data_IF_656930227520
#
_entry.id   IF_656930227520
#
_cell.length_a   1.000
_cell.length_b   1.000
_cell.length_c   1.000
_cell.angle_alpha   90.00
_cell.angle_beta   90.00
_cell.angle_gamma   90.00
#
_symmetry.space_group_name_H-M   'P 1'
#
loop_
_entity.id
_entity.type
_entity.pdbx_description
1 polymer ?
#
# COMPACT_ATOMS: atom_id res chain seq x y z
N UNK A 1 -58.86 14.46 18.34
CA UNK A 1 -58.17 15.74 17.53
C UNK A 1 -58.02 16.80 18.84
N UNK A 2 -56.20 16.24 18.98
CA UNK A 2 -55.67 17.67 19.36
C UNK A 2 -55.81 19.05 18.37
N UNK A 3 -56.13 19.71 19.45
CA UNK A 3 -56.27 21.28 19.10
C UNK A 3 -54.82 21.95 18.77
N UNK A 4 -54.22 21.80 17.85
CA UNK A 4 -52.93 22.67 17.09
C UNK A 4 -53.74 24.28 16.98
N UNK A 5 -53.09 24.98 17.92
CA UNK A 5 -53.18 26.45 17.91
C UNK A 5 -52.44 26.85 16.96
N UNK A 6 -53.10 28.15 16.57
CA UNK A 6 -52.01 28.57 15.65
C UNK A 6 -51.89 30.12 15.74
N UNK A 7 -50.95 30.68 15.37
CA UNK A 7 -50.17 31.82 15.34
C UNK A 7 -49.49 32.46 14.49
N UNK A 8 -49.60 33.55 14.12
CA UNK A 8 -49.85 34.09 12.35
C UNK A 8 -48.55 35.57 13.04
N UNK A 9 -47.27 36.10 12.51
CA UNK A 9 -47.01 36.87 12.61
C UNK A 9 -47.62 38.11 11.48
N UNK A 10 -46.49 39.01 11.47
CA UNK A 10 -46.63 39.90 10.22
C UNK A 10 -45.60 40.08 9.13
N UNK A 11 -45.38 41.78 9.03
CA UNK A 11 -44.23 41.64 7.69
C UNK A 11 -43.21 42.36 8.48
N UNK A 12 -42.76 42.48 10.08
CA UNK A 12 -41.85 42.80 11.16
C UNK A 12 -41.27 42.11 12.10
N UNK A 13 -40.44 42.56 12.38
CA UNK A 13 -39.77 41.22 13.44
C UNK A 13 -40.68 41.25 14.85
N UNK A 14 -40.63 39.83 15.23
CA UNK A 14 -41.96 40.01 15.86
C UNK A 14 -41.08 39.02 16.91
N UNK A 15 -41.72 38.41 18.05
CA UNK A 15 -41.77 37.89 19.26
C UNK A 15 -43.02 37.17 19.59
N UNK A 16 -43.05 35.45 18.60
CA UNK A 16 -44.00 34.35 18.69
C UNK A 16 -43.83 33.45 19.24
N UNK A 17 -44.64 33.43 20.44
CA UNK A 17 -44.63 32.02 21.72
C UNK A 17 -45.67 31.30 21.38
N UNK A 18 -45.53 30.25 21.39
CA UNK A 18 -46.02 29.28 21.52
C UNK A 18 -46.68 28.65 22.86
N UNK A 19 -47.23 27.92 23.25
CA UNK A 19 -47.98 26.82 24.43
C UNK A 19 -47.47 25.08 24.57
N UNK A 20 -47.87 24.93 25.58
CA UNK A 20 -47.76 23.58 26.58
C UNK A 20 -48.00 22.10 25.36
N UNK A 21 -48.82 23.20 24.32
CA UNK A 21 -49.33 21.91 23.22
C UNK A 21 -49.25 22.11 22.01
N UNK A 22 -49.05 21.05 21.10
CA UNK A 22 -48.98 21.40 19.43
C UNK A 22 -49.46 22.72 19.06
N UNK A 23 -48.23 23.41 18.76
CA UNK A 23 -48.75 24.80 18.17
C UNK A 23 -48.07 24.85 16.01
N UNK A 24 -48.58 25.70 15.54
CA UNK A 24 -48.76 26.24 14.24
C UNK A 24 -48.16 27.68 14.48
N UNK A 25 -46.80 27.80 13.94
CA UNK A 25 -46.72 29.38 14.11
C UNK A 25 -45.72 29.80 13.16
N UNK A 26 -46.13 30.90 12.27
CA UNK A 26 -45.62 31.55 11.29
C UNK A 26 -45.15 32.93 11.16
N UNK A 27 -44.35 33.38 11.40
CA UNK A 27 -43.05 34.31 11.53
C UNK A 27 -43.19 35.61 10.24
N UNK A 28 -43.25 34.87 8.76
CA UNK A 28 -43.56 35.62 7.70
C UNK A 28 -42.58 36.36 7.29
N UNK A 29 -42.68 37.83 7.51
CA UNK A 29 -41.54 38.67 6.82
C UNK A 29 -40.72 39.10 7.89
N UNK A 30 -39.58 39.59 8.20
CA UNK A 30 -38.85 40.58 9.29
C UNK A 30 -38.19 39.23 9.83
N UNK A 31 -37.20 39.55 11.05
CA UNK A 31 -36.16 38.96 11.84
C UNK A 31 -37.10 38.86 13.32
N UNK A 32 -37.96 37.95 12.89
CA UNK A 32 -38.84 36.96 14.26
C UNK A 32 -38.20 35.69 15.47
N UNK A 33 -38.68 35.92 16.59
CA UNK A 33 -38.26 34.96 17.35
C UNK A 33 -39.49 34.23 17.78
N UNK A 34 -39.04 33.20 17.38
CA UNK A 34 -40.44 31.91 17.79
C UNK A 34 -39.72 31.10 18.53
N UNK A 35 -41.18 30.34 19.41
CA UNK A 35 -40.57 29.26 20.51
C UNK A 35 -41.88 28.65 20.40
N UNK A 36 -41.70 27.74 20.30
CA UNK A 36 -42.66 26.09 20.52
C UNK A 36 -43.02 25.82 22.05
N UNK A 37 -42.59 26.15 22.82
CA UNK A 37 -42.11 25.32 24.20
C UNK A 37 -42.66 24.17 24.34
N UNK A 38 -43.90 23.43 24.51
CA UNK A 38 -43.92 21.78 24.40
C UNK A 38 -45.63 21.17 23.32
N UNK A 39 -45.28 20.24 23.05
CA UNK A 39 -46.23 19.54 21.93
C UNK A 39 -45.27 19.48 20.77
N UNK A 40 -45.81 18.52 19.81
CA UNK A 40 -45.26 18.20 18.68
C UNK A 40 -45.63 19.81 17.84
N UNK A 41 -44.68 20.63 17.50
CA UNK A 41 -44.80 21.56 16.78
C UNK A 41 -44.46 21.89 15.39
N UNK A 42 -45.20 23.09 14.53
CA UNK A 42 -44.62 23.60 13.34
C UNK A 42 -43.90 24.94 13.12
N UNK A 43 -42.89 25.28 13.13
CA UNK A 43 -42.69 26.69 13.23
C UNK A 43 -41.75 27.24 12.03
N UNK A 44 -42.59 28.10 11.66
CA UNK A 44 -41.84 28.39 10.42
C UNK A 44 -41.48 30.01 10.51
N UNK A 45 -40.07 30.80 10.19
CA UNK A 45 -39.16 32.08 10.41
C UNK A 45 -40.17 32.06 9.03
N UNK A 46 -39.63 32.18 7.83
CA UNK A 46 -40.17 32.95 6.82
C UNK A 46 -38.89 33.81 5.97
N UNK A 47 -38.86 35.23 5.66
CA UNK A 47 -37.81 35.58 4.99
C UNK A 47 -37.19 36.69 6.40
N UNK A 48 -35.96 36.88 6.48
CA UNK A 48 -35.67 37.58 7.59
C UNK A 48 -34.69 36.73 8.55
N UNK A 49 -33.97 37.59 9.54
CA UNK A 49 -32.96 36.78 10.21
C UNK A 49 -33.44 35.88 11.28
N UNK A 50 -34.21 35.19 11.32
CA UNK A 50 -34.93 34.26 12.56
C UNK A 50 -33.97 33.76 13.23
N UNK A 51 -35.08 33.78 14.87
CA UNK A 51 -34.37 32.26 15.77
C UNK A 51 -35.78 31.60 16.12
N UNK A 52 -35.08 30.62 15.89
CA UNK A 52 -36.62 29.40 16.36
C UNK A 52 -35.65 28.47 17.50
N UNK A 53 -37.10 27.92 18.36
CA UNK A 53 -36.93 27.03 19.37
C UNK A 53 -37.96 26.35 19.66
N UNK A 54 -38.00 24.73 19.25
CA UNK A 54 -38.55 23.86 19.45
C UNK A 54 -39.28 23.73 20.56
N UNK A 55 -38.68 22.76 21.40
CA UNK A 55 -38.89 22.35 22.66
C UNK A 55 -38.02 21.19 22.97
N UNK A 56 -39.09 20.36 23.60
CA UNK A 56 -38.41 19.09 24.42
C UNK A 56 -39.42 17.81 23.65
N UNK A 57 -39.94 18.10 22.73
CA UNK A 57 -41.05 17.41 21.61
C UNK A 57 -40.60 17.13 20.22
N UNK A 58 -41.19 16.26 19.37
CA UNK A 58 -40.74 16.04 18.26
C UNK A 58 -41.26 17.63 17.61
N UNK A 59 -40.48 18.34 16.99
CA UNK A 59 -40.84 19.31 16.10
C UNK A 59 -40.34 19.54 14.69
N UNK A 60 -41.02 20.30 13.68
CA UNK A 60 -40.24 20.67 12.96
C UNK A 60 -40.36 22.25 12.82
N UNK A 61 -38.90 22.59 12.27
CA UNK A 61 -38.65 23.83 12.15
C UNK A 61 -38.38 24.02 10.53
N UNK A 62 -38.30 25.38 10.16
CA UNK A 62 -37.99 25.51 9.15
C UNK A 62 -37.66 27.82 9.29
N UNK A 63 -36.51 28.00 8.66
CA UNK A 63 -36.01 28.89 8.90
C UNK A 63 -36.69 29.96 7.67
N UNK A 64 -36.22 29.48 6.29
CA UNK A 64 -36.87 30.02 5.08
C UNK A 64 -35.66 30.68 4.54
N UNK A 65 -35.81 32.34 4.16
CA UNK A 65 -35.10 33.39 3.72
C UNK A 65 -34.11 33.77 4.76
N UNK A 66 -33.10 33.67 4.52
CA UNK A 66 -32.41 34.82 5.50
C UNK A 66 -31.06 33.95 6.54
N UNK A 67 -30.64 34.77 7.17
CA UNK A 67 -29.42 34.55 8.18
C UNK A 67 -30.47 33.49 9.45
N UNK A 68 -30.30 32.48 9.96
CA UNK A 68 -31.35 31.73 10.20
C UNK A 68 -30.72 31.35 11.86
N UNK A 69 -31.52 31.05 12.90
CA UNK A 69 -30.77 30.52 14.21
C UNK A 69 -31.76 29.53 14.91
N UNK A 70 -31.25 27.89 14.51
CA UNK A 70 -32.52 26.94 14.62
C UNK A 70 -31.92 26.32 16.06
N UNK A 71 -33.08 25.99 16.96
CA UNK A 71 -32.74 24.88 17.72
C UNK A 71 -34.08 24.28 17.94
N UNK A 72 -33.48 22.80 17.83
CA UNK A 72 -34.86 21.73 17.77
C UNK A 72 -34.80 21.41 19.43
N UNK A 73 -33.82 21.27 20.10
CA UNK A 73 -34.17 20.95 22.00
C UNK A 73 -33.96 19.71 22.15
N UNK A 74 -35.10 19.02 22.39
CA UNK A 74 -35.15 17.66 22.70
C UNK A 74 -35.96 16.70 22.28
N UNK A 75 -36.35 15.70 21.34
CA UNK A 75 -37.22 15.19 21.09
C UNK A 75 -36.06 14.34 19.18
N UNK A 76 -37.09 14.05 18.41
CA UNK A 76 -36.57 13.26 17.39
C UNK A 76 -36.99 14.78 16.38
N UNK A 77 -36.56 15.80 15.69
CA UNK A 77 -36.62 17.01 15.47
C UNK A 77 -36.51 17.06 13.90
N UNK A 78 -36.90 17.62 13.18
CA UNK A 78 -36.65 18.40 11.58
C UNK A 78 -36.32 19.04 11.69
N UNK A 79 -35.69 19.80 11.33
CA UNK A 79 -35.30 21.21 10.85
C UNK A 79 -34.46 21.48 9.67
N UNK A 80 -34.94 22.27 9.09
CA UNK A 80 -34.72 23.15 7.37
C UNK A 80 -34.02 24.89 7.59
N UNK A 81 -32.84 25.12 7.43
CA UNK A 81 -32.18 26.19 7.09
C UNK A 81 -32.98 26.95 6.23
N UNK A 82 -32.65 26.63 4.75
CA UNK A 82 -33.48 27.43 3.81
C UNK A 82 -32.30 27.91 2.64
N UNK A 83 -32.40 29.18 2.56
CA UNK A 83 -31.72 29.54 1.79
C UNK A 83 -30.95 31.36 2.85
N UNK A 84 -29.27 31.15 3.02
CA UNK A 84 -28.60 31.96 3.24
C UNK A 84 -27.66 31.02 5.08
N UNK A 85 -26.36 31.93 5.18
CA UNK A 85 -25.82 31.50 6.45
C UNK A 85 -26.47 30.85 7.70
N UNK A 86 -27.10 29.52 7.19
CA UNK A 86 -28.09 29.31 8.80
C UNK A 86 -26.95 28.57 9.91
N UNK A 87 -27.63 28.68 11.24
CA UNK A 87 -26.98 28.05 12.16
C UNK A 87 -28.36 27.12 12.66
N UNK A 88 -27.55 25.67 12.77
CA UNK A 88 -28.76 24.93 13.33
C UNK A 88 -28.05 24.12 14.44
N UNK A 89 -28.99 23.23 15.15
CA UNK A 89 -28.52 22.69 16.77
C UNK A 89 -30.03 21.72 16.84
N UNK A 90 -29.68 20.34 16.45
CA UNK A 90 -30.95 19.37 16.75
C UNK A 90 -31.06 18.88 18.22
N UNK A 91 -29.98 19.12 18.89
CA UNK A 91 -30.22 18.76 20.53
C UNK A 91 -29.75 17.38 21.05
N UNK A 92 -31.38 16.87 21.41
CA UNK A 92 -30.77 15.77 21.84
C UNK A 92 -32.18 14.89 21.55
N UNK A 93 -31.97 13.68 21.01
CA UNK A 93 -32.49 12.85 20.30
C UNK A 93 -32.54 12.00 18.89
N UNK A 94 -32.68 11.45 17.91
CA UNK A 94 -32.50 10.90 16.88
C UNK A 94 -32.98 11.92 15.57
N UNK A 95 -32.35 13.29 15.35
CA UNK A 95 -32.70 14.11 14.36
C UNK A 95 -32.28 14.43 13.13
N UNK A 96 -33.22 15.35 12.00
CA UNK A 96 -33.10 15.00 10.62
C UNK A 96 -32.89 17.01 10.52
N UNK A 97 -31.52 17.34 9.96
CA UNK A 97 -31.01 18.70 9.92
C UNK A 97 -30.91 18.59 8.55
N UNK A 98 -31.03 20.05 7.81
CA UNK A 98 -30.81 20.45 6.93
C UNK A 98 -30.56 21.80 6.36
N UNK A 99 -28.93 22.15 5.96
CA UNK A 99 -29.28 23.46 5.77
C UNK A 99 -29.54 24.30 5.05
N UNK A 100 -28.88 23.74 3.58
CA UNK A 100 -30.42 24.14 2.72
C UNK A 100 -28.82 24.60 1.40
N UNK A 101 -29.30 25.86 0.87
CA UNK A 101 -28.39 26.94 0.16
C UNK A 101 -27.22 27.70 0.96
N UNK A 102 -26.25 28.23 0.20
CA UNK A 102 -25.24 29.05 1.07
C UNK A 102 -24.18 28.39 2.05
N UNK A 103 -23.51 29.01 2.80
CA UNK A 103 -22.86 27.81 3.86
C UNK A 103 -23.48 27.81 5.22
N UNK A 104 -23.26 26.62 5.89
CA UNK A 104 -24.87 26.06 6.70
C UNK A 104 -23.31 25.45 7.69
N UNK A 105 -24.16 26.26 9.35
CA UNK A 105 -23.09 25.91 10.48
C UNK A 105 -24.24 24.72 11.12
N UNK A 106 -24.18 23.36 11.01
CA UNK A 106 -25.31 22.46 11.50
C UNK A 106 -24.03 21.51 12.75
N UNK A 107 -25.31 21.20 13.94
CA UNK A 107 -24.86 20.42 15.07
C UNK A 107 -26.03 19.41 15.18
N UNK A 108 -25.65 18.27 15.03
CA UNK A 108 -26.74 17.34 15.67
C UNK A 108 -26.73 17.36 17.08
N UNK A 109 -25.87 17.28 17.68
CA UNK A 109 -25.60 17.16 19.33
C UNK A 109 -25.55 15.49 19.67
N UNK A 110 -26.71 14.94 20.18
CA UNK A 110 -26.63 13.93 20.85
C UNK A 110 -27.94 12.97 20.36
N UNK A 111 -27.82 11.81 19.74
CA UNK A 111 -28.42 11.20 19.00
C UNK A 111 -27.89 10.61 17.59
N UNK A 112 -28.84 9.27 17.07
CA UNK A 112 -28.23 9.17 16.03
C UNK A 112 -28.77 10.07 14.55
N UNK A 113 -28.14 10.89 14.54
CA UNK A 113 -28.55 12.12 13.99
C UNK A 113 -28.29 11.97 12.20
N UNK A 114 -29.24 12.70 11.35
CA UNK A 114 -28.87 12.91 9.82
C UNK A 114 -28.66 14.06 9.64
N UNK A 115 -27.73 14.64 9.19
CA UNK A 115 -27.37 16.10 8.79
C UNK A 115 -27.00 16.22 7.43
N UNK A 116 -27.08 16.78 6.56
CA UNK A 116 -27.22 17.51 4.99
C UNK A 116 -26.65 18.96 5.12
N UNK A 117 -25.78 19.35 4.70
CA UNK A 117 -25.12 20.74 4.29
C UNK A 117 -25.63 21.75 2.83
N UNK A 118 -26.13 21.16 1.83
CA UNK A 118 -26.50 21.15 0.51
C UNK A 118 -25.72 21.61 -0.40
N UNK A 119 -26.53 23.09 -0.84
CA UNK A 119 -25.02 23.99 -1.44
C UNK A 119 -24.27 25.20 -0.75
N UNK A 120 -23.14 24.93 -0.47
CA UNK A 120 -22.03 25.68 0.28
C UNK A 120 -20.61 25.51 0.62
N UNK A 121 -20.36 25.84 1.50
CA UNK A 121 -19.54 25.56 1.86
C UNK A 121 -19.54 25.09 3.26
N UNK A 122 -19.70 24.19 3.83
CA UNK A 122 -20.82 23.71 5.09
C UNK A 122 -19.87 23.50 6.49
N UNK A 123 -20.00 23.70 7.06
CA UNK A 123 -19.52 22.87 8.56
C UNK A 123 -20.65 21.93 9.48
N UNK A 124 -20.63 20.91 9.73
CA UNK A 124 -21.30 19.91 10.38
C UNK A 124 -20.51 19.15 11.14
N UNK A 125 -21.51 18.91 12.50
CA UNK A 125 -20.88 18.58 13.54
C UNK A 125 -21.85 17.22 13.82
N UNK A 126 -22.04 15.65 13.88
CA UNK A 126 -22.78 14.85 14.05
C UNK A 126 -22.49 14.65 15.98
N UNK A 127 -21.98 14.74 16.47
CA UNK A 127 -21.71 14.79 17.69
C UNK A 127 -21.39 13.38 18.86
N UNK A 128 -22.78 13.20 19.91
CA UNK A 128 -22.67 11.31 20.22
C UNK A 128 -23.58 10.81 19.81
N UNK A 129 -23.30 9.97 19.45
CA UNK A 129 -23.96 8.50 18.59
C UNK A 129 -23.51 8.32 17.03
N UNK A 130 -24.61 6.83 16.30
CA UNK A 130 -24.21 6.66 15.42
C UNK A 130 -24.98 7.63 14.21
N UNK A 131 -23.90 8.69 13.61
CA UNK A 131 -24.31 9.86 13.11
C UNK A 131 -24.62 9.48 11.43
N UNK A 132 -25.17 10.23 10.80
CA UNK A 132 -25.00 9.89 8.65
C UNK A 132 -25.14 11.48 8.56
N UNK A 133 -23.70 11.77 7.76
CA UNK A 133 -23.40 13.27 7.65
C UNK A 133 -23.70 13.45 6.01
N UNK A 134 -23.43 14.78 5.77
CA UNK A 134 -23.65 14.96 3.77
C UNK A 134 -23.36 15.98 3.79
N UNK A 135 -22.31 16.16 3.11
CA UNK A 135 -21.66 17.57 3.06
C UNK A 135 -22.67 18.36 1.93
N UNK A 136 -22.39 17.87 0.63
CA UNK A 136 -23.22 17.96 -0.72
C UNK A 136 -22.30 18.63 -1.50
N UNK A 137 -22.75 19.62 -2.42
CA UNK A 137 -22.21 20.76 -3.10
C UNK A 137 -21.16 21.61 -2.50
N UNK A 138 -20.03 21.97 -2.51
CA UNK A 138 -19.13 22.69 -1.53
C UNK A 138 -17.68 21.92 -1.54
N UNK A 139 -17.06 22.78 -0.90
CA UNK A 139 -15.63 22.35 0.30
C UNK A 139 -15.59 22.55 1.46
N UNK A 140 -16.26 21.10 2.07
CA UNK A 140 -17.42 21.14 3.40
C UNK A 140 -16.51 20.43 4.47
N UNK A 141 -16.12 20.89 5.82
CA UNK A 141 -15.75 20.49 6.26
C UNK A 141 -16.85 19.36 8.00
N UNK A 142 -16.77 18.27 7.91
CA UNK A 142 -17.38 17.04 8.44
C UNK A 142 -17.08 16.78 9.81
N UNK A 143 -17.73 16.55 10.78
CA UNK A 143 -17.25 15.47 12.11
C UNK A 143 -18.27 15.03 12.15
N UNK A 144 -17.97 13.62 12.90
CA UNK A 144 -18.85 12.42 12.91
C UNK A 144 -19.08 12.77 14.64
N UNK A 145 -17.77 12.68 15.57
CA UNK A 145 -17.35 12.58 16.50
C UNK A 145 -17.34 11.17 17.76
N UNK A 146 -18.28 11.18 18.38
CA UNK A 146 -18.35 9.72 19.58
C UNK A 146 -19.74 8.99 18.82
N UNK A 147 -19.34 7.33 18.48
CA UNK A 147 -20.27 6.61 17.42
C UNK A 147 -19.27 5.83 16.46
N UNK A 148 -20.45 4.67 15.95
CA UNK A 148 -19.95 5.00 14.64
C UNK A 148 -20.38 5.61 13.30
N UNK A 149 -20.06 6.52 12.57
CA UNK A 149 -19.90 7.23 11.66
C UNK A 149 -20.13 7.08 10.34
N UNK A 150 -21.02 7.51 9.64
CA UNK A 150 -21.01 7.64 8.00
C UNK A 150 -21.10 9.34 7.49
N UNK A 151 -19.69 9.13 7.25
CA UNK A 151 -19.64 10.99 6.27
C UNK A 151 -19.48 10.95 5.10
N UNK A 152 -20.22 11.63 4.27
CA UNK A 152 -20.33 11.78 3.15
C UNK A 152 -19.78 13.30 2.62
N UNK A 153 -18.59 13.63 1.63
CA UNK A 153 -18.71 15.08 1.03
C UNK A 153 -18.88 15.37 0.11
N UNK A 154 -19.50 14.11 -0.83
CA UNK A 154 -20.02 14.57 -2.18
C UNK A 154 -19.02 15.09 -3.08
N UNK A 155 -19.37 16.44 -3.29
CA UNK A 155 -18.73 16.97 -4.65
C UNK A 155 -18.33 18.18 -3.86
N UNK A 156 -16.53 18.44 -4.05
CA UNK A 156 -15.51 19.48 -4.30
C UNK A 156 -14.71 18.94 -3.10
N UNK A 157 -13.71 19.91 -2.84
CA UNK A 157 -12.77 19.60 -1.62
C UNK A 157 -12.67 19.57 -0.77
N UNK A 158 -13.05 18.33 0.19
CA UNK A 158 -13.93 18.48 1.88
C UNK A 158 -13.03 17.73 2.48
N UNK A 159 -13.18 17.85 3.70
CA UNK A 159 -12.45 17.38 5.12
C UNK A 159 -13.19 16.73 5.69
N UNK A 160 -12.71 15.59 6.06
CA UNK A 160 -13.81 14.55 6.57
C UNK A 160 -13.23 14.13 8.08
N UNK A 161 -14.10 14.03 9.65
CA UNK A 161 -13.19 13.06 10.77
C UNK A 161 -13.97 12.30 11.04
N UNK A 162 -14.00 10.98 11.06
CA UNK A 162 -14.74 9.83 12.01
C UNK A 162 -14.50 10.33 13.22
N UNK A 163 -13.59 10.66 13.93
CA UNK A 163 -12.90 10.84 15.32
C UNK A 163 -12.85 9.42 15.98
N UNK A 164 -14.34 9.12 17.32
CA UNK A 164 -13.81 8.37 17.88
C UNK A 164 -15.16 6.67 17.31
N UNK A 165 -14.65 5.66 16.81
CA UNK A 165 -15.75 5.20 16.22
C UNK A 165 -15.30 3.60 15.55
N UNK A 166 -15.96 2.85 14.69
CA UNK A 166 -15.84 2.67 13.34
C UNK A 166 -16.58 3.39 12.59
N UNK A 167 -15.68 4.13 11.50
CA UNK A 167 -16.55 4.89 11.03
C UNK A 167 -16.17 4.59 9.52
N UNK A 168 -17.09 5.64 8.63
CA UNK A 168 -17.16 5.46 6.75
C UNK A 168 -17.21 6.47 6.96
N UNK A 169 -16.21 6.72 6.05
CA UNK A 169 -15.83 8.33 5.32
C UNK A 169 -15.68 8.30 4.02
N UNK A 170 -16.40 8.87 3.13
CA UNK A 170 -16.53 8.82 1.48
C UNK A 170 -16.15 10.28 1.24
N UNK A 171 -15.07 10.92 0.23
CA UNK A 171 -14.99 11.97 -0.11
C UNK A 171 -15.69 12.15 -1.26
N UNK A 172 -16.06 11.77 -2.20
CA UNK A 172 -15.99 11.54 -3.51
C UNK A 172 -15.49 12.33 -4.88
N UNK A 173 -16.09 13.71 -5.22
CA UNK A 173 -15.34 13.88 -6.51
C UNK A 173 -14.73 15.51 -6.06
N UNK A 174 -13.40 15.19 -6.27
CA UNK A 174 -12.61 16.51 -5.82
C UNK A 174 -11.22 16.19 -4.93
N UNK A 175 -10.33 16.82 -4.79
CA UNK A 175 -9.45 16.46 -3.64
C UNK A 175 -9.02 16.89 -1.90
N UNK A 176 -9.59 15.08 -1.84
CA UNK A 176 -10.50 15.40 -0.36
C UNK A 176 -9.25 15.04 0.50
N UNK A 177 -9.36 15.15 2.29
CA UNK A 177 -8.61 15.15 3.36
C UNK A 177 -9.45 14.48 4.41
N UNK A 178 -9.02 13.18 4.53
CA UNK A 178 -10.36 12.25 5.53
C UNK A 178 -9.18 11.59 6.49
N UNK A 179 -10.32 11.81 8.07
CA UNK A 179 -9.01 11.03 8.99
C UNK A 179 -10.39 10.18 9.71
N UNK A 180 -9.98 9.02 9.64
CA UNK A 180 -10.60 8.00 10.26
C UNK A 180 -10.70 7.72 12.01
N UNK A 181 -9.31 7.92 12.99
CA UNK A 181 -9.10 8.11 14.18
C UNK A 181 -9.12 7.32 14.84
N UNK A 182 -10.00 6.87 16.02
CA UNK A 182 -9.76 5.69 16.92
C UNK A 182 -11.01 4.74 16.52
N UNK A 183 -10.48 3.78 15.93
CA UNK A 183 -11.18 2.44 16.01
C UNK A 183 -11.16 1.83 14.25
N UNK A 184 -12.02 1.06 14.26
CA UNK A 184 -11.15 0.14 12.74
C UNK A 184 -12.14 0.26 11.50
N UNK A 185 -11.84 1.75 10.77
CA UNK A 185 -11.86 2.58 10.13
C UNK A 185 -11.97 1.93 8.94
N UNK A 186 -13.55 2.53 7.69
CA UNK A 186 -13.15 2.76 6.14
C UNK A 186 -13.18 4.01 5.59
N UNK A 187 -12.61 4.30 5.12
CA UNK A 187 -11.96 5.55 3.98
C UNK A 187 -11.84 5.54 2.80
N UNK A 188 -12.45 6.03 1.52
CA UNK A 188 -12.76 5.89 0.34
C UNK A 188 -12.69 7.48 0.07
N UNK A 189 -12.02 7.77 -1.38
CA UNK A 189 -11.41 9.07 -1.70
C UNK A 189 -12.45 8.98 -2.51
N UNK A 190 -12.41 8.47 -3.59
CA UNK A 190 -13.07 8.24 -5.14
C UNK A 190 -12.72 8.87 -6.21
N UNK A 191 -12.56 9.62 -6.32
CA UNK A 191 -11.67 10.66 -7.31
C UNK A 191 -11.41 11.96 -7.39
N UNK A 192 -9.77 12.16 -7.34
CA UNK A 192 -9.01 13.04 -6.76
C UNK A 192 -8.01 12.97 -6.93
N UNK A 193 -6.90 14.03 -5.99
CA UNK A 193 -5.54 13.77 -5.41
C UNK A 193 -6.25 13.55 -4.12
N UNK A 194 -6.21 12.63 -3.23
CA UNK A 194 -6.75 12.72 -1.94
C UNK A 194 -5.87 12.08 -0.84
N UNK A 195 -6.15 12.76 0.28
CA UNK A 195 -5.10 12.44 1.60
C UNK A 195 -5.93 11.83 2.40
N UNK A 196 -5.71 10.74 3.10
CA UNK A 196 -6.49 9.41 3.73
C UNK A 196 -5.74 8.90 4.87
N UNK A 197 -6.13 9.39 6.24
CA UNK A 197 -5.13 8.59 7.24
C UNK A 197 -6.30 7.96 8.09
N UNK A 198 -6.22 6.45 8.45
CA UNK A 198 -6.81 5.64 8.83
C UNK A 198 -6.70 5.94 10.56
N UNK A 199 -5.79 5.92 11.47
CA UNK A 199 -5.64 6.33 12.66
C UNK A 199 -5.18 5.11 13.35
N UNK A 200 -5.66 4.83 14.29
CA UNK A 200 -5.66 3.45 15.60
C UNK A 200 -6.75 2.51 15.45
N UNK A 201 -6.53 1.56 14.48
CA UNK A 201 -6.94 0.42 14.64
C UNK A 201 -7.15 -0.52 13.23
N UNK A 202 -7.76 -1.65 13.03
CA UNK A 202 -7.44 -1.98 11.87
C UNK A 202 -8.35 -1.52 10.64
N UNK A 203 -7.69 -0.89 10.06
CA UNK A 203 -8.20 0.30 8.92
C UNK A 203 -8.28 -0.02 7.27
N UNK A 204 -9.43 0.23 6.84
CA UNK A 204 -9.57 -0.20 5.35
C UNK A 204 -9.48 1.54 4.71
N UNK A 205 -8.31 1.76 3.84
CA UNK A 205 -8.13 3.04 3.13
C UNK A 205 -7.64 3.04 1.47
N UNK A 206 -8.52 3.22 0.64
CA UNK A 206 -8.63 3.20 -0.49
C UNK A 206 -9.24 4.77 -1.28
N UNK A 207 -7.75 5.24 -2.20
CA UNK A 207 -7.50 6.35 -3.15
C UNK A 207 -8.67 6.51 -4.16
N UNK A 208 -8.75 5.50 -5.22
CA UNK A 208 -9.86 5.59 -5.95
C UNK A 208 -8.91 5.86 -7.31
N UNK A 209 -9.43 6.69 -8.12
CA UNK A 209 -8.77 7.83 -9.28
C UNK A 209 -7.96 8.84 -8.57
N UNK A 210 -6.69 8.86 -9.33
CA UNK A 210 -5.99 10.26 -9.37
C UNK A 210 -4.44 9.69 -8.32
N UNK A 211 -3.72 10.92 -7.91
CA UNK A 211 -2.70 10.40 -6.98
C UNK A 211 -2.84 10.63 -5.83
N UNK A 212 -2.92 9.70 -4.88
CA UNK A 212 -3.22 9.55 -3.11
C UNK A 212 -2.09 9.75 -2.43
N UNK A 213 -2.27 10.05 -1.44
CA UNK A 213 -2.01 9.43 -0.26
C UNK A 213 -2.55 9.12 0.93
N UNK A 214 -2.14 7.40 1.10
CA UNK A 214 -2.85 6.71 2.20
C UNK A 214 -1.49 6.76 3.02
N UNK A 215 -2.53 6.80 4.76
CA UNK A 215 -1.51 6.13 6.04
C UNK A 215 -2.33 5.12 6.32
N UNK A 216 -2.07 4.53 6.59
CA UNK A 216 -3.04 2.94 7.81
C UNK A 216 -2.71 3.55 9.39
N UNK A 217 -1.46 3.52 9.50
CA UNK A 217 -1.25 4.44 10.99
C UNK A 217 -1.02 2.81 11.73
N UNK A 218 -1.80 2.98 12.67
CA UNK A 218 -1.62 1.61 14.11
C UNK A 218 -2.28 0.87 14.00
N UNK A 219 -1.91 -0.25 13.83
CA UNK A 219 -3.01 -1.56 13.72
C UNK A 219 -2.75 -2.72 12.21
N UNK A 220 -3.27 -3.70 12.25
CA UNK A 220 -3.23 -4.49 10.87
C UNK A 220 -3.83 -3.49 9.95
N UNK A 221 -3.64 -3.01 8.61
CA UNK A 221 -4.37 -2.07 7.85
C UNK A 221 -4.26 -2.59 6.13
N UNK A 222 -5.12 -2.48 5.60
CA UNK A 222 -5.59 -2.57 3.91
C UNK A 222 -5.79 -1.15 3.31
N UNK A 223 -4.96 -1.18 3.13
CA UNK A 223 -4.42 -0.10 1.73
C UNK A 223 -4.41 -0.19 0.00
N UNK A 224 -5.50 0.35 -0.50
CA UNK A 224 -5.39 0.55 -1.78
C UNK A 224 -5.39 1.92 -2.73
N UNK A 225 -4.52 1.92 -3.49
CA UNK A 225 -3.98 3.22 -4.43
C UNK A 225 -5.13 3.54 -5.36
N UNK A 226 -5.06 2.75 -6.28
CA UNK A 226 -6.19 2.65 -6.95
C UNK A 226 -5.47 2.85 -8.57
N UNK A 227 -5.91 3.73 -9.38
CA UNK A 227 -5.82 4.43 -10.96
C UNK A 227 -4.50 5.73 -10.73
N UNK A 228 -3.84 5.75 -10.74
CA UNK A 228 -2.79 6.48 -10.11
C UNK A 228 -1.10 6.61 -10.14
N UNK A 229 -0.43 7.96 -9.12
CA UNK A 229 0.97 7.28 -9.09
C UNK A 229 0.52 7.35 -7.51
N UNK A 230 0.17 6.37 -6.69
CA UNK A 230 0.03 6.66 -5.47
C UNK A 230 1.58 6.91 -4.16
N UNK A 231 1.42 6.79 -3.04
CA UNK A 231 2.04 7.23 -1.83
C UNK A 231 1.56 6.56 -0.87
N UNK A 232 1.33 5.04 -0.29
CA UNK A 232 0.59 4.08 0.49
C UNK A 232 1.92 4.23 1.36
N UNK A 233 1.70 4.36 2.93
CA UNK A 233 2.38 4.24 3.91
C UNK A 233 1.75 3.35 5.42
N UNK A 234 2.33 1.90 5.39
CA UNK A 234 1.56 0.97 6.85
C UNK A 234 1.75 1.60 7.74
N UNK A 235 3.13 2.09 8.15
CA UNK A 235 3.94 2.44 9.32
C UNK A 235 4.01 1.16 10.26
N UNK A 236 3.42 0.53 10.70
CA UNK A 236 3.52 -0.34 12.03
C UNK A 236 2.06 -1.15 12.18
N UNK A 237 2.93 -2.32 12.52
CA UNK A 237 1.99 -3.85 12.82
C UNK A 237 2.16 -4.45 11.23
N UNK A 238 1.05 -5.69 10.96
CA UNK A 238 1.43 -6.33 10.12
C UNK A 238 0.23 -5.45 8.66
N UNK A 239 0.82 -5.18 7.25
CA UNK A 239 -0.52 -4.65 6.49
C UNK A 239 -0.48 -5.20 4.99
N UNK A 240 -1.06 -4.28 4.74
CA UNK A 240 -1.52 -5.30 3.22
C UNK A 240 -1.55 -3.79 2.61
N UNK A 241 -0.94 -3.76 1.37
CA UNK A 241 -0.40 -2.48 0.64
C UNK A 241 -0.55 -2.92 -0.84
N UNK A 242 -1.49 -2.01 -1.95
CA UNK A 242 -1.54 -2.59 -3.32
C UNK A 242 -2.01 -0.91 -3.90
N UNK A 243 -0.66 -0.95 -4.87
CA UNK A 243 -0.38 0.25 -5.48
C UNK A 243 -1.84 0.72 -6.51
N UNK A 244 -1.58 -0.53 -7.17
CA UNK A 244 -2.95 -0.68 -8.65
C UNK A 244 -1.83 -0.37 -10.06
N UNK A 245 -2.97 0.76 -10.66
CA UNK A 245 -2.13 1.01 -11.83
C UNK A 245 -1.47 2.41 -11.99
N UNK A 246 -0.40 2.41 -12.16
CA UNK A 246 0.62 3.68 -11.99
C UNK A 246 2.02 3.73 -11.33
N UNK A 247 2.46 4.98 -11.31
CA UNK A 247 3.94 4.50 -10.72
C UNK A 247 3.85 4.21 -9.38
N UNK A 248 3.39 3.83 -8.20
CA UNK A 248 2.96 3.53 -6.83
C UNK A 248 4.41 3.91 -6.44
N UNK A 249 4.32 4.50 -5.49
CA UNK A 249 5.21 4.46 -3.81
C UNK A 249 4.89 3.53 -2.20
N UNK A 250 5.45 2.59 -2.09
CA UNK A 250 4.54 1.72 -0.71
C UNK A 250 5.90 1.41 -0.20
N UNK A 251 5.31 1.49 1.34
CA UNK A 251 5.95 1.75 2.33
C UNK A 251 5.83 0.89 3.47
N UNK A 252 5.98 -0.65 3.49
CA UNK A 252 4.69 -1.14 5.11
C UNK A 252 5.85 -0.38 6.35
N UNK A 253 6.82 -0.50 6.78
CA UNK A 253 6.87 0.18 8.15
C UNK A 253 7.93 -0.52 8.77
N UNK A 254 7.34 -0.82 9.99
CA UNK A 254 7.46 -2.01 11.65
C UNK A 254 6.31 -3.51 10.93
N UNK A 255 6.94 -4.44 10.36
CA UNK A 255 5.48 -5.25 10.46
C UNK A 255 6.04 -6.62 10.08
N UNK A 256 5.26 -7.51 9.83
CA UNK A 256 5.46 -8.50 8.33
C UNK A 256 4.29 -7.78 7.63
N UNK A 257 4.80 -7.21 6.52
CA UNK A 257 3.70 -6.61 5.79
C UNK A 257 4.15 -7.60 3.88
N UNK A 258 2.61 -6.76 3.64
CA UNK A 258 2.58 -7.71 2.04
C UNK A 258 2.27 -6.68 1.13
N UNK A 259 2.86 -6.02 0.00
CA UNK A 259 2.87 -5.11 -1.19
C UNK A 259 2.48 -5.68 -1.91
N UNK A 260 2.18 -4.80 -2.98
CA UNK A 260 1.80 -5.17 -4.37
C UNK A 260 2.18 -4.04 -5.05
N UNK A 261 3.05 -4.04 -5.96
CA UNK A 261 2.97 -2.54 -6.74
C UNK A 261 1.89 -2.83 -8.45
N UNK A 262 1.55 -4.04 -8.62
CA UNK A 262 0.12 -4.01 -9.74
C UNK A 262 1.01 -3.89 -11.18
N UNK A 263 0.47 -2.51 -11.94
CA UNK A 263 1.06 -2.22 -13.10
C UNK A 263 1.77 -0.76 -12.83
N UNK A 264 3.06 -0.62 -13.08
CA UNK A 264 3.65 0.75 -13.52
C UNK A 264 5.20 0.18 -13.41
N UNK A 265 5.97 1.03 -12.77
CA UNK A 265 7.56 1.41 -12.37
C UNK A 265 7.16 1.32 -10.98
N UNK A 266 7.07 0.89 -9.96
CA UNK A 266 6.75 0.51 -8.89
C UNK A 266 7.84 1.03 -8.00
N UNK A 267 7.71 1.28 -6.78
CA UNK A 267 8.44 1.44 -5.45
C UNK A 267 8.40 0.61 -3.96
N UNK A 268 8.43 -0.23 -3.69
CA UNK A 268 8.21 -0.91 -2.66
C UNK A 268 9.42 -0.98 -1.27
N UNK A 269 8.81 -0.71 -0.53
CA UNK A 269 9.86 -0.68 0.47
C UNK A 269 9.25 -1.86 1.85
N UNK A 270 10.01 -2.56 2.12
CA UNK A 270 9.01 -3.52 3.38
C UNK A 270 9.29 -3.03 4.78
N UNK A 271 10.77 -2.69 4.72
CA UNK A 271 11.28 -2.14 5.95
C UNK A 271 11.41 -3.27 7.01
N UNK A 272 11.16 -3.28 8.64
CA UNK A 272 11.59 -3.95 9.61
C UNK A 272 10.39 -5.12 9.75
N UNK A 273 10.76 -6.13 9.05
CA UNK A 273 10.07 -7.41 8.85
C UNK A 273 10.05 -8.97 8.79
N UNK A 274 9.33 -9.59 8.17
CA UNK A 274 9.26 -10.53 7.34
C UNK A 274 8.02 -10.40 6.31
N UNK A 275 8.85 -9.22 4.91
CA UNK A 275 7.80 -8.78 4.25
C UNK A 275 8.04 -9.71 3.22
N UNK A 276 6.63 -9.50 2.43
CA UNK A 276 6.69 -10.08 1.00
C UNK A 276 5.57 -8.68 -0.11
N UNK A 277 7.17 -8.84 -0.97
CA UNK A 277 7.06 -7.67 -2.30
C UNK A 277 6.53 -7.97 -3.35
N UNK A 278 5.99 -8.12 -4.21
CA UNK A 278 5.50 -8.23 -5.48
C UNK A 278 5.46 -7.06 -6.24
N UNK A 279 6.51 -6.87 -7.46
CA UNK A 279 6.33 -6.13 -8.21
C UNK A 279 5.15 -5.36 -9.05
N UNK A 280 4.94 -7.00 -10.02
CA UNK A 280 4.11 -7.29 -11.05
C UNK A 280 4.29 -7.23 -12.38
N UNK A 281 3.97 -5.95 -12.85
CA UNK A 281 4.10 -5.53 -14.58
C UNK A 281 4.97 -4.26 -14.40
N UNK A 282 6.49 -4.10 -15.15
CA UNK A 282 6.89 -3.08 -15.04
C UNK A 282 8.50 -3.26 -14.21
N UNK A 283 9.18 -2.27 -14.80
CA UNK A 283 10.10 -1.57 -14.14
C UNK A 283 10.27 -1.09 -12.50
N UNK A 284 10.47 -2.81 -11.64
CA UNK A 284 10.24 -2.00 -10.54
C UNK A 284 11.67 -1.86 -9.41
N UNK A 285 11.36 -1.59 -8.44
CA UNK A 285 12.27 -0.79 -7.40
C UNK A 285 11.73 -1.82 -6.28
N UNK A 286 12.22 -3.07 -5.27
CA UNK A 286 11.76 -3.59 -4.45
C UNK A 286 12.96 -3.27 -3.12
N UNK A 287 12.72 -3.37 -1.94
CA UNK A 287 13.58 -3.00 -0.77
C UNK A 287 13.28 -3.80 0.36
N UNK A 288 13.84 -4.97 0.79
CA UNK A 288 13.25 -5.85 2.28
C UNK A 288 13.65 -4.93 3.49
N UNK A 289 14.81 -4.62 3.74
CA UNK A 289 15.57 -3.85 4.16
C UNK A 289 15.77 -5.05 5.71
N UNK A 290 15.07 -5.57 6.52
CA UNK A 290 15.52 -5.99 7.95
C UNK A 290 14.70 -7.22 8.16
N UNK A 291 15.28 -8.28 8.31
CA UNK A 291 14.36 -9.57 8.56
C UNK A 291 14.24 -10.82 7.51
N UNK A 292 13.54 -11.41 7.44
CA UNK A 292 13.55 -12.36 6.32
C UNK A 292 13.10 -12.34 5.03
N UNK A 293 13.01 -11.49 4.33
CA UNK A 293 12.17 -10.96 2.95
C UNK A 293 12.08 -11.96 2.13
N UNK A 294 10.52 -11.53 1.39
CA UNK A 294 10.20 -12.44 0.02
C UNK A 294 9.99 -11.11 -1.25
N UNK A 295 11.01 -11.32 -2.15
CA UNK A 295 10.66 -10.10 -2.81
C UNK A 295 10.66 -10.63 -4.64
N UNK A 296 9.87 -10.56 -5.31
CA UNK A 296 9.06 -11.32 -6.20
C UNK A 296 8.77 -9.76 -7.28
N UNK A 297 9.57 -9.74 -8.55
CA UNK A 297 9.89 -9.14 -9.58
C UNK A 297 8.73 -9.23 -10.36
N UNK A 298 8.60 -10.15 -10.68
CA UNK A 298 7.48 -10.57 -11.85
C UNK A 298 8.17 -10.10 -13.57
N UNK A 299 7.67 -9.14 -14.17
CA UNK A 299 7.53 -9.01 -15.56
C UNK A 299 8.46 -7.37 -15.54
N UNK A 300 9.45 -7.07 -16.11
CA UNK A 300 10.35 -6.21 -16.27
C UNK A 300 11.81 -6.06 -15.73
N UNK A 301 12.36 -5.17 -15.87
CA UNK A 301 13.72 -5.35 -15.15
C UNK A 301 13.94 -4.35 -14.12
N UNK A 302 13.94 -5.61 -13.18
CA UNK A 302 13.85 -5.31 -11.79
C UNK A 302 14.78 -5.02 -11.36
N UNK A 303 14.82 -3.92 -9.63
CA UNK A 303 15.47 -4.03 -9.31
C UNK A 303 15.37 -4.62 -7.74
N UNK A 304 16.10 -5.25 -7.02
CA UNK A 304 15.79 -6.22 -5.46
C UNK A 304 17.19 -6.07 -4.91
N UNK A 305 16.59 -5.49 -3.67
CA UNK A 305 17.82 -5.50 -2.58
C UNK A 305 16.64 -6.21 -1.20
N UNK A 306 17.52 -7.15 -1.08
CA UNK A 306 17.15 -8.38 0.15
C UNK A 306 17.51 -7.26 1.41
N UNK A 307 18.33 -7.38 1.78
CA UNK A 307 18.92 -6.52 3.13
C UNK A 307 19.56 -7.06 4.10
N UNK A 308 19.22 -7.37 5.32
CA UNK A 308 19.20 -7.93 6.55
C UNK A 308 18.43 -9.21 7.05
N UNK A 309 19.02 -10.68 6.36
CA UNK A 309 18.48 -11.81 6.92
C UNK A 309 18.68 -12.73 6.20
N UNK A 310 18.04 -13.88 6.04
CA UNK A 310 17.97 -14.76 5.38
C UNK A 310 16.83 -14.76 4.22
N UNK A 311 17.31 -13.60 2.76
CA UNK A 311 16.15 -13.55 1.92
C UNK A 311 15.60 -14.37 0.80
N UNK A 312 14.39 -14.66 0.32
CA UNK A 312 14.65 -14.69 -1.26
C UNK A 312 14.12 -13.51 -2.10
N UNK A 313 15.08 -13.77 -3.41
CA UNK A 313 14.31 -13.13 -4.29
C UNK A 313 13.98 -13.99 -5.58
N UNK A 314 13.35 -13.23 -6.20
CA UNK A 314 12.91 -13.70 -7.84
C UNK A 314 12.66 -12.89 -8.79
N UNK A 315 13.85 -12.71 -9.82
CA UNK A 315 13.61 -11.54 -11.16
C UNK A 315 12.38 -11.77 -11.53
N UNK A 316 12.26 -13.08 -12.97
CA UNK A 316 11.25 -13.60 -13.11
C UNK A 316 11.45 -13.34 -14.73
N UNK A 317 10.57 -12.48 -15.36
CA UNK A 317 11.10 -11.92 -16.75
C UNK A 317 11.57 -10.60 -16.79
N UNK A 318 12.80 -10.64 -17.56
CA UNK A 318 13.48 -9.27 -17.72
C UNK A 318 14.88 -9.34 -17.48
N UNK A 319 15.75 -8.50 -17.53
CA UNK A 319 17.07 -8.19 -17.83
C UNK A 319 17.27 -7.43 -15.78
N UNK A 320 16.93 -8.54 -14.73
CA UNK A 320 17.32 -7.98 -13.30
C UNK A 320 18.73 -7.98 -12.63
N UNK A 321 18.56 -6.87 -11.48
CA UNK A 321 19.34 -6.81 -11.05
C UNK A 321 18.91 -7.33 -9.35
N UNK A 322 19.68 -8.11 -8.58
CA UNK A 322 19.19 -8.62 -7.37
C UNK A 322 20.17 -8.52 -6.80
N UNK A 323 20.51 -8.24 -5.45
CA UNK A 323 21.25 -8.22 -4.07
C UNK A 323 20.92 -8.76 -2.85
N UNK A 324 21.01 -10.13 -2.48
CA UNK A 324 20.79 -10.66 -1.17
C UNK A 324 20.89 -9.89 -0.17
N UNK A 325 22.15 -9.35 0.69
CA UNK A 325 23.07 -8.55 1.34
C UNK A 325 23.54 -9.30 2.30
N UNK A 326 22.79 -9.29 3.45
CA UNK A 326 23.60 -10.10 4.82
C UNK A 326 22.86 -10.76 5.14
N UNK A 327 22.57 -12.33 4.71
CA UNK A 327 22.55 -13.59 4.77
C UNK A 327 22.72 -14.56 4.22
N UNK A 328 21.79 -16.09 4.17
CA UNK A 328 22.04 -16.93 3.76
C UNK A 328 20.99 -16.95 2.77
N UNK A 329 21.37 -16.37 1.25
CA UNK A 329 19.83 -15.81 0.73
C UNK A 329 19.43 -17.00 -0.55
N UNK A 330 18.66 -16.99 -0.89
CA UNK A 330 17.61 -17.44 -2.13
C UNK A 330 18.00 -16.78 -3.31
N UNK A 331 18.49 -16.41 -4.35
CA UNK A 331 18.63 -15.60 -5.43
C UNK A 331 18.01 -16.22 -6.53
N UNK A 332 16.74 -16.09 -7.18
CA UNK A 332 16.41 -16.83 -8.73
C UNK A 332 16.41 -15.64 -9.81
N UNK A 333 17.23 -15.80 -11.05
CA UNK A 333 17.56 -14.39 -12.07
C UNK A 333 16.30 -14.88 -13.03
N UNK A 334 15.43 -16.45 -13.20
CA UNK A 334 14.51 -16.88 -13.89
C UNK A 334 14.62 -16.58 -15.45
N UNK A 335 14.27 -15.36 -16.30
CA UNK A 335 14.21 -15.26 -17.75
C UNK A 335 14.91 -14.06 -18.17
N UNK A 336 16.01 -13.74 -18.41
CA UNK A 336 16.70 -12.71 -18.60
C UNK A 336 18.48 -12.55 -18.17
N UNK A 337 19.01 -11.64 -19.20
CA UNK A 337 20.44 -11.39 -18.49
C UNK A 337 20.46 -10.83 -17.40
N UNK A 338 20.39 -11.96 -16.03
CA UNK A 338 20.80 -11.13 -15.02
C UNK A 338 21.95 -10.75 -14.11
N UNK A 339 22.01 -9.93 -13.08
CA UNK A 339 23.48 -9.30 -12.44
C UNK A 339 22.67 -9.52 -10.85
N UNK A 340 23.00 -11.02 -10.65
CA UNK A 340 22.98 -11.14 -8.74
C UNK A 340 24.01 -11.78 -8.08
N UNK A 341 23.72 -10.33 -7.02
CA UNK A 341 24.71 -10.92 -6.29
C UNK A 341 24.19 -11.82 -4.62
N UNK A 342 25.09 -12.16 -3.96
CA UNK A 342 24.40 -13.09 -2.37
C UNK A 342 25.03 -11.73 -1.81
N UNK A 343 26.10 -11.69 -1.39
CA UNK A 343 26.84 -10.23 -0.77
C UNK A 343 27.33 -11.03 0.42
N UNK A 344 27.14 -11.01 2.12
CA UNK A 344 27.50 -11.85 2.99
C UNK A 344 26.86 -13.03 3.50
N UNK A 345 27.59 -13.87 3.10
CA UNK A 345 26.53 -15.45 4.09
C UNK A 345 26.82 -16.74 3.13
N UNK A 346 26.91 -18.10 3.28
CA UNK A 346 26.38 -19.05 2.45
C UNK A 346 25.33 -18.78 1.61
N UNK A 347 25.37 -18.45 0.51
CA UNK A 347 24.34 -17.89 -0.89
C UNK A 347 23.88 -18.95 -1.62
N UNK A 348 22.63 -18.75 -2.12
CA UNK A 348 21.98 -19.91 -3.39
C UNK A 348 21.62 -19.11 -4.29
N UNK A 349 22.20 -18.92 -5.71
CA UNK A 349 22.11 -18.49 -6.24
C UNK A 349 21.79 -19.66 -7.78
N UNK A 350 20.58 -18.84 -8.33
CA UNK A 350 20.78 -19.78 -10.04
C UNK A 350 20.17 -18.87 -10.98
N UNK A 351 20.89 -18.39 -11.87
CA UNK A 351 20.38 -17.76 -12.94
C UNK A 351 19.46 -17.89 -14.36
N UNK A 352 19.45 -19.33 -14.29
CA UNK A 352 17.92 -20.03 -15.41
C UNK A 352 18.59 -20.05 -16.90
N UNK A 353 18.23 -18.75 -17.59
CA UNK A 353 17.99 -18.64 -18.93
C UNK A 353 18.33 -17.20 -19.13
N UNK A 354 19.32 -16.97 -19.76
CA UNK A 354 20.15 -15.88 -19.91
C UNK A 354 21.71 -16.27 -20.43
N UNK A 355 22.14 -15.10 -20.33
CA UNK A 355 23.74 -14.81 -20.45
C UNK A 355 23.83 -13.98 -18.94
N UNK A 356 24.18 -14.67 -17.99
CA UNK A 356 24.11 -14.23 -16.60
C UNK A 356 25.17 -13.88 -16.25
N UNK A 357 25.24 -12.49 -14.76
CA UNK A 357 26.14 -12.62 -14.19
C UNK A 357 26.10 -12.66 -12.52
N UNK A 358 26.65 -13.83 -11.90
CA UNK A 358 26.12 -14.30 -10.50
C UNK A 358 27.40 -14.20 -9.99
N UNK A 359 27.52 -13.52 -8.40
CA UNK A 359 28.17 -13.02 -7.39
C UNK A 359 27.63 -13.57 -6.39
N UNK A 360 29.03 -14.61 -5.75
CA UNK A 360 28.86 -15.60 -4.30
C UNK A 360 29.07 -14.18 -3.30
N UNK A 361 29.92 -13.26 -3.87
CA UNK A 361 30.73 -12.49 -2.66
C UNK A 361 31.49 -13.32 -1.80
N UNK A 362 30.96 -13.25 -0.40
CA UNK A 362 31.33 -13.65 0.58
C UNK A 362 30.67 -14.60 1.82
N UNK A 363 30.93 -15.94 1.64
CA UNK A 363 30.62 -17.17 2.18
C UNK A 363 30.67 -18.15 1.67
N UNK A 364 30.40 -19.37 1.73
CA UNK A 364 30.81 -20.92 0.90
C UNK A 364 29.18 -20.95 0.15
N UNK A 365 29.31 -20.40 -1.44
CA UNK A 365 28.15 -20.09 -2.07
C UNK A 365 27.98 -21.25 -2.49
N UNK A 366 26.63 -21.54 -3.47
CA UNK A 366 26.20 -22.13 -4.34
C UNK A 366 25.39 -21.51 -5.46
N UNK A 367 26.16 -21.56 -6.73
CA UNK A 367 26.04 -21.04 -7.82
C UNK A 367 25.74 -21.79 -8.90
N UNK A 368 24.80 -21.67 -9.63
CA UNK A 368 24.48 -22.22 -11.05
C UNK A 368 24.10 -21.32 -11.99
N UNK A 369 24.64 -21.30 -13.17
CA UNK A 369 24.25 -20.22 -14.23
C UNK A 369 22.52 -20.61 -14.78
N UNK A 370 22.94 -21.93 -15.19
CA UNK A 370 22.14 -22.35 -15.98
C UNK A 370 22.09 -22.61 -17.92
N UNK A 371 21.25 -22.34 -18.41
CA UNK A 371 21.23 -22.00 -19.75
C UNK A 371 21.85 -20.59 -20.27
N UNK A 372 22.47 -20.72 -21.21
CA UNK A 372 23.33 -19.60 -21.95
C UNK A 372 24.87 -19.13 -21.14
N UNK A 373 25.04 -18.14 -21.69
CA UNK A 373 26.59 -17.92 -21.59
C UNK A 373 27.03 -17.15 -20.23
N UNK A 374 27.37 -18.17 -18.91
CA UNK A 374 27.32 -17.39 -17.94
C UNK A 374 28.13 -16.89 -17.13
N UNK A 375 28.46 -16.11 -16.55
CA UNK A 375 29.75 -15.12 -15.85
C UNK A 375 29.57 -16.06 -14.64
N UNK A 376 30.00 -16.60 -13.54
CA UNK A 376 29.95 -16.77 -12.51
C UNK A 376 31.12 -16.94 -11.58
N UNK A 377 31.60 -15.53 -10.40
CA UNK A 377 32.00 -15.44 -9.65
C UNK A 377 31.92 -15.92 -8.28
N UNK A 378 32.52 -17.04 -7.74
CA UNK A 378 32.28 -17.47 -6.49
C UNK A 378 32.83 -16.04 -4.89
N UNK A 379 33.73 -16.01 -5.18
CA UNK A 379 34.64 -14.91 -3.98
C UNK A 379 35.43 -15.43 -2.64
N UNK A 380 35.15 -14.79 -1.62
CA UNK A 380 35.80 -15.11 -0.23
C UNK A 380 34.69 -16.64 -0.16
N UNK A 381 35.78 -17.69 0.08
CA UNK A 381 35.07 -18.95 1.03
C UNK A 381 35.51 -20.42 0.14
N UNK A 382 34.22 -20.92 0.26
CA UNK A 382 34.53 -22.75 -0.53
C UNK A 382 33.43 -22.55 -1.04
N UNK A 383 33.68 -22.31 -2.74
CA UNK A 383 32.17 -22.34 -3.43
C UNK A 383 31.73 -23.23 -4.24
N UNK A 384 30.53 -23.53 -4.65
CA UNK A 384 30.06 -24.68 -5.69
C UNK A 384 29.73 -24.28 -7.07
N UNK A 385 30.68 -24.15 -7.85
CA UNK A 385 30.28 -23.61 -9.41
C UNK A 385 29.70 -24.25 -10.33
N UNK A 386 28.39 -24.25 -11.00
CA UNK A 386 27.59 -25.14 -11.99
C UNK A 386 27.74 -24.32 -13.16
N UNK A 387 28.28 -23.80 -14.21
CA UNK A 387 28.15 -22.78 -15.33
C UNK A 387 26.46 -23.86 -16.06
N UNK A 388 26.32 -24.68 -16.54
CA UNK A 388 25.57 -25.20 -17.04
C UNK A 388 25.71 -25.99 -18.33
N UNK A 389 25.01 -25.04 -19.05
CA UNK A 389 24.89 -25.52 -20.80
C UNK A 389 24.53 -24.20 -21.41
N UNK A 390 25.90 -24.32 -22.28
CA UNK A 390 26.58 -22.90 -22.63
C UNK A 390 28.17 -22.98 -22.70
N UNK A 391 28.85 -21.59 -22.99
CA UNK A 391 29.72 -21.34 -22.34
C UNK A 391 30.63 -20.53 -21.52
N UNK A 392 30.89 -20.86 -20.61
CA UNK A 392 30.70 -20.21 -19.02
C UNK A 392 31.91 -19.79 -18.74
N UNK A 393 31.81 -18.72 -17.81
CA UNK A 393 33.35 -17.83 -17.59
C UNK A 393 32.92 -18.23 -15.74
N UNK A 394 33.75 -19.12 -15.10
CA UNK A 394 33.89 -19.47 -13.77
C UNK A 394 35.05 -18.95 -13.35
N UNK A 395 34.89 -18.17 -12.07
CA UNK A 395 35.97 -18.01 -11.02
C UNK A 395 35.82 -18.37 -9.73
N UNK A 396 36.91 -19.38 -8.96
CA UNK A 396 36.49 -19.76 -7.72
C UNK A 396 36.49 -19.07 -7.00
N UNK A 397 37.65 -17.57 -7.11
CA UNK A 397 38.18 -16.98 -6.05
C UNK A 397 39.36 -17.66 -4.84
N UNK A 398 38.97 -17.04 -3.71
CA UNK A 398 39.76 -17.54 -2.11
C UNK A 398 38.97 -18.55 -1.68
N UNK A 399 39.93 -20.05 -1.78
CA UNK A 399 39.23 -21.08 -0.68
C UNK A 399 39.65 -22.12 -1.60
N UNK A 400 38.72 -22.99 -1.21
CA UNK A 400 38.80 -24.50 -1.75
C UNK A 400 37.50 -24.92 -2.45
N UNK A 401 37.22 -24.27 -3.90
CA UNK A 401 36.57 -24.04 -5.11
C UNK A 401 36.29 -25.81 -5.34
N UNK A 402 34.77 -25.68 -6.07
CA UNK A 402 34.62 -26.82 -6.55
C UNK A 402 33.70 -26.43 -7.56
N UNK A 403 34.12 -26.62 -8.72
CA UNK A 403 33.51 -26.82 -10.11
C UNK A 403 32.76 -27.87 -10.53
N UNK A 404 31.40 -28.07 -10.71
CA UNK A 404 30.14 -29.12 -10.92
C UNK A 404 30.11 -29.06 -12.76
N UNK A 405 30.55 -30.08 -13.40
CA UNK A 405 30.35 -30.33 -14.54
C UNK A 405 29.26 -31.91 -14.51
N UNK A 406 28.05 -31.47 -15.50
CA UNK A 406 27.31 -32.38 -16.55
C UNK A 406 27.33 -32.68 -18.05
N UNK A 407 27.24 -33.70 -18.69
CA UNK A 407 27.15 -33.89 -19.96
C UNK A 407 26.55 -32.88 -20.53
N UNK A 408 27.29 -32.33 -21.89
CA UNK A 408 26.09 -30.84 -22.49
C UNK A 408 26.51 -29.73 -22.28
N UNK A 409 27.78 -29.79 -21.37
CA UNK A 409 28.26 -28.45 -20.59
C UNK A 409 28.72 -27.02 -21.76
N UNK A 410 28.69 -27.72 -22.76
CA UNK A 410 30.08 -26.75 -23.44
C UNK A 410 31.09 -26.05 -23.15
N UNK A 411 31.47 -24.90 -23.87
CA UNK A 411 32.79 -24.58 -23.79
C UNK A 411 33.54 -23.32 -22.86
N UNK A 412 33.34 -24.21 -21.65
CA UNK A 412 33.46 -23.35 -20.47
C UNK A 412 35.08 -23.21 -19.61
N UNK A 413 35.31 -21.92 -19.44
CA UNK A 413 36.54 -21.79 -19.12
C UNK A 413 36.62 -21.42 -18.00
N UNK A 414 37.45 -22.58 -16.48
CA UNK A 414 38.18 -21.75 -15.20
C UNK A 414 39.37 -20.64 -15.59
N UNK A 415 39.21 -19.52 -14.49
CA UNK A 415 40.12 -18.25 -14.89
C UNK A 415 41.13 -18.55 -14.27
N UNK A 416 41.23 -18.97 -12.23
CA UNK A 416 41.99 -18.87 -11.42
C UNK A 416 41.74 -20.47 -10.95
N UNK A 417 41.91 -21.77 -11.13
CA UNK A 417 41.88 -23.09 -10.62
C UNK A 417 43.23 -23.53 -9.97
N UNK A 418 43.00 -23.60 -8.66
CA UNK A 418 44.46 -24.18 -7.88
C UNK A 418 44.54 -25.65 -7.67
N UNK A 419 45.14 -26.06 -7.98
CA UNK A 419 44.89 -27.75 -8.21
C UNK A 419 45.36 -28.37 -6.61
N UNK A 420 46.19 -27.57 -5.67
CA UNK A 420 46.10 -27.83 -3.98
C UNK A 420 44.98 -27.40 -3.31
N UNK A 421 43.92 -26.91 -4.18
CA UNK A 421 43.08 -26.47 -3.11
C UNK A 421 41.60 -26.69 -3.74
N UNK A 422 41.37 -26.52 -4.92
CA UNK A 422 40.46 -26.68 -5.84
C UNK A 422 39.91 -27.74 -6.37
N UNK A 423 38.83 -28.11 -6.76
CA UNK A 423 37.89 -29.70 -7.18
C UNK A 423 37.37 -29.66 -8.19
N UNK A 424 37.11 -30.33 -9.30
CA UNK A 424 36.23 -30.47 -10.03
C UNK A 424 35.57 -31.85 -9.84
N UNK A 425 34.35 -31.67 -10.36
CA UNK A 425 33.56 -33.12 -9.98
C UNK A 425 32.94 -32.94 -11.38
N UNK A 426 32.76 -34.05 -12.06
CA UNK A 426 32.44 -34.88 -13.08
C UNK A 426 30.85 -35.57 -12.58
N UNK A 427 29.66 -35.09 -12.87
CA UNK A 427 28.53 -36.05 -12.84
C UNK A 427 28.49 -37.42 -14.11
N UNK A 428 27.91 -38.20 -13.47
CA UNK A 428 27.75 -39.29 -14.48
C UNK A 428 27.45 -39.31 -15.51
N UNK A 429 28.27 -39.85 -16.64
CA UNK A 429 28.01 -39.71 -18.05
C UNK A 429 28.86 -38.29 -18.59
N UNK A 430 29.64 -37.81 -17.62
CA UNK A 430 31.17 -36.87 -17.96
C UNK A 430 31.55 -37.72 -19.22
N UNK A 431 32.89 -38.10 -17.62
CA UNK A 431 33.95 -39.12 -18.12
C UNK A 431 33.98 -40.00 -16.95
N UNK A 432 34.75 -41.40 -17.50
CA UNK A 432 35.00 -42.36 -16.87
C UNK A 432 35.16 -42.43 -15.28
N UNK A 433 36.62 -41.66 -15.36
CA UNK A 433 37.84 -41.67 -14.24
C UNK A 433 38.67 -40.68 -14.48
N UNK A 434 39.69 -40.58 -13.39
CA UNK A 434 40.21 -39.19 -13.65
C UNK A 434 41.68 -39.17 -14.95
N UNK A 435 41.75 -40.87 -15.05
CA UNK A 435 42.37 -40.95 -15.86
C UNK A 435 41.90 -41.01 -17.37
N UNK A 436 41.11 -40.84 -17.87
CA UNK A 436 39.98 -40.77 -18.88
C UNK A 436 40.13 -39.41 -18.87
N UNK A 437 39.98 -38.24 -18.25
CA UNK A 437 40.17 -36.79 -17.69
C UNK A 437 41.76 -36.59 -18.42
N UNK A 438 42.74 -37.04 -17.80
CA UNK A 438 44.02 -36.73 -17.93
C UNK A 438 44.55 -36.94 -19.35
N UNK A 439 43.65 -38.25 -19.68
CA UNK A 439 44.28 -38.79 -21.67
C UNK A 439 43.49 -37.85 -22.65
N UNK A 440 42.65 -37.01 -22.11
CA UNK A 440 41.66 -36.11 -23.26
C UNK A 440 42.25 -34.56 -22.85
N UNK A 441 42.94 -34.23 -21.77
CA UNK A 441 43.84 -32.96 -21.49
C UNK A 441 44.93 -32.79 -22.61
N UNK A 442 45.52 -31.67 -23.29
CA UNK A 442 46.26 -30.88 -24.03
C UNK A 442 46.37 -29.76 -23.48
N UNK A 443 47.78 -29.83 -23.22
CA UNK A 443 48.70 -28.11 -23.02
C UNK A 443 48.08 -27.20 -24.18
N UNK A 444 47.30 -26.04 -24.33
CA UNK A 444 47.76 -25.07 -25.19
C UNK A 444 48.12 -23.76 -24.94
N UNK A 445 48.87 -23.53 -24.86
CA UNK A 445 49.63 -22.32 -24.23
C UNK A 445 50.18 -22.17 -23.09
N UNK A 446 49.02 -21.53 -22.14
CA UNK A 446 49.60 -21.29 -20.43
C UNK A 446 48.24 -21.88 -20.21
N UNK A 447 47.23 -22.61 -20.77
CA UNK A 447 46.14 -23.02 -20.47
C UNK A 447 46.03 -24.66 -20.81
N UNK A 448 45.50 -25.39 -19.97
CA UNK A 448 45.17 -27.08 -19.68
C UNK A 448 43.71 -27.11 -20.99
N UNK A 449 43.94 -27.50 -22.10
CA UNK A 449 42.17 -27.75 -22.89
C UNK A 449 41.48 -29.40 -22.31
N UNK A 450 40.61 -29.55 -22.03
CA UNK A 450 40.19 -31.05 -21.35
C UNK A 450 39.17 -31.41 -22.35
N UNK A 451 39.12 -31.88 -23.49
CA UNK A 451 37.68 -32.23 -24.45
C UNK A 451 37.69 -33.16 -23.99
N UNK A 452 35.88 -33.09 -23.99
CA UNK A 452 35.29 -34.27 -23.81
C UNK A 452 34.77 -34.96 -25.17
N UNK A 453 33.75 -34.22 -25.76
CA UNK A 453 33.52 -34.41 -27.50
C UNK A 453 34.03 -33.80 -27.83
N UNK A 454 32.92 -33.06 -29.17
CA UNK A 454 33.04 -32.13 -30.37
C UNK A 454 32.52 -30.62 -29.76
N UNK A 455 31.10 -30.51 -28.96
CA UNK A 455 30.80 -29.55 -28.46
C UNK A 455 31.42 -29.13 -26.93
N UNK A 456 31.55 -30.52 -25.39
CA UNK A 456 32.12 -29.90 -24.60
C UNK A 456 33.25 -29.73 -24.87
N UNK A 457 33.90 -28.90 -24.16
CA UNK A 457 35.14 -28.93 -23.52
C UNK A 457 35.63 -27.69 -22.60
N UNK A 458 36.35 -28.18 -21.42
CA UNK A 458 37.23 -27.28 -20.48
C UNK A 458 38.42 -26.51 -20.72
N UNK A 459 38.49 -25.10 -20.37
CA UNK A 459 39.51 -24.54 -20.17
C UNK A 459 39.90 -24.38 -19.29
N UNK A 460 41.22 -24.85 -18.24
CA UNK A 460 41.88 -24.27 -17.56
C UNK A 460 43.13 -23.41 -17.61
N UNK A 461 42.43 -22.24 -17.33
CA UNK A 461 43.75 -21.02 -17.43
C UNK A 461 45.02 -20.69 -16.71
N UNK A 462 46.41 -20.78 -17.03
CA UNK A 462 47.24 -20.51 -16.00
C UNK A 462 47.92 -21.86 -15.64
N UNK A 463 47.05 -22.96 -15.54
CA UNK A 463 47.13 -24.42 -15.30
C UNK A 463 48.06 -25.01 -16.31
N UNK A 464 49.56 -25.75 -15.63
CA UNK A 464 49.94 -26.61 -16.21
C UNK A 464 49.60 -27.98 -16.33
N UNK A 465 49.46 -28.71 -17.09
CA UNK A 465 49.26 -30.20 -17.53
C UNK A 465 49.88 -30.86 -16.56
N UNK A 466 51.18 -30.73 -16.16
CA UNK A 466 51.97 -31.45 -14.80
C UNK A 466 51.66 -30.93 -13.93
N UNK A 467 50.97 -30.36 -13.62
CA UNK A 467 50.66 -30.16 -11.93
C UNK A 467 48.81 -30.89 -11.91
N UNK A 468 48.27 -30.94 -12.78
CA UNK A 468 46.93 -31.65 -12.26
C UNK A 468 47.19 -33.27 -12.28
N UNK A 469 46.32 -33.98 -11.56
CA UNK A 469 46.63 -35.36 -10.77
C UNK A 469 45.14 -35.54 -10.66
N UNK A 470 45.58 -37.42 -10.31
CA UNK A 470 43.76 -37.53 -10.22
C UNK A 470 43.35 -37.47 -8.80
N UNK A 471 43.94 -36.45 -7.75
CA UNK A 471 42.63 -36.09 -6.67
C UNK A 471 42.21 -35.01 -6.61
N UNK A 472 42.25 -34.16 -7.74
CA UNK A 472 41.93 -32.83 -8.54
C UNK A 472 40.39 -32.80 -8.87
N UNK A 473 40.30 -34.06 -9.58
CA UNK A 473 39.33 -34.95 -9.89
C UNK A 473 37.95 -35.39 -9.35
N UNK A 474 36.86 -35.40 -8.95
CA UNK A 474 35.78 -36.42 -8.05
C UNK A 474 34.99 -36.57 -9.13
N UNK A 475 34.19 -38.10 -9.15
CA UNK A 475 33.37 -38.58 -9.65
C UNK A 475 32.23 -39.31 -8.70
N UNK A 476 30.94 -38.00 -9.41
CA UNK A 476 29.69 -38.78 -8.10
C UNK A 476 28.31 -39.11 -9.21
N UNK A 477 27.84 -40.28 -8.78
CA UNK A 477 27.19 -40.78 -9.67
C UNK A 477 25.92 -40.36 -9.86
#
# INVERSE_FOLDING_TARGET
MATVNTITGTAAGEILNGTAVADLIQGLDGDDTISGFGGENLLYGGAGADSITGGNDNDLLNGGIGIDLLFGGGGNDTIYGGAGDDKIYGGAGDDMLYGGADNDLIYGDAGNDMLNGGEGQDTLYGGDGNDTVFGGLGNDELHGGLGDDKIYGDAGNDTLYGDAGNDVLVGGDGDDNLQGGLGNDMLQGDAGNDVLFGGSGNDTVIGGIGNDTLNGGAGDDLLSGGDGNDQLYGNGDNDILSGGAGNDTLDGGDGNDTLYGDAGNDRLVGGAGNDVLHGGIGDDFLQGDAGNDVLIGDAGNDTMLGGAGDDKLQGGDGDDVLNGGEGNDQLFGDAGNDTVSGGIGDDRIEGYTGDDKLYGDAGNDTISGGQGNDSLFGGDGNDLLKGGAGDDLLVGGAGSDTFEFSAGFGNDRISDFNASEDTIVFRAGTFADAADVLANAEQVGTSVVITLDANDTLTLTGVSLSDLSASDFTFVA
#
